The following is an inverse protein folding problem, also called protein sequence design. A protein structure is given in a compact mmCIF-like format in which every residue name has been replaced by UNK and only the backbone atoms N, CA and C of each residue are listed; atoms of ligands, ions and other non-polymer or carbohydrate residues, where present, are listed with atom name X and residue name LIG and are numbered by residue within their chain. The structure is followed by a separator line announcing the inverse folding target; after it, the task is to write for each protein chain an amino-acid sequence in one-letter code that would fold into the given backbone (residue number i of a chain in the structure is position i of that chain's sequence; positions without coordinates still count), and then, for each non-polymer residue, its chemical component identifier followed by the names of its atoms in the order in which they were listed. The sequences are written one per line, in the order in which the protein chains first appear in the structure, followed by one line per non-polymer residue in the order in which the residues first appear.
data_IF_563219838881
#
_entry.id   IF_563219838881
#
_cell.length_a   1.000
_cell.length_b   1.000
_cell.length_c   1.000
_cell.angle_alpha   90.00
_cell.angle_beta   90.00
_cell.angle_gamma   90.00
#
_symmetry.space_group_name_H-M   'P 1'
#
loop_
_entity.id
_entity.type
_entity.pdbx_description
1 polymer ?
#
# COMPACT_ATOMS: atom_id res chain seq x y z
N UNK A 1 6.11 -4.81 8.07
CA UNK A 1 5.46 -4.70 9.71
C UNK A 1 6.87 -5.51 9.90
N UNK A 2 7.47 -5.36 11.71
CA UNK A 2 8.30 -5.93 12.06
C UNK A 2 7.94 -7.19 12.42
N UNK A 3 8.63 -8.29 13.02
CA UNK A 3 7.94 -9.64 13.43
C UNK A 3 7.12 -9.35 15.14
N UNK A 4 7.81 -8.42 15.50
CA UNK A 4 6.56 -8.09 17.17
C UNK A 4 5.41 -7.68 16.15
N UNK A 5 5.39 -6.16 15.81
CA UNK A 5 3.70 -5.56 15.13
C UNK A 5 3.06 -6.64 14.48
N UNK A 6 3.19 -7.53 13.55
CA UNK A 6 2.57 -8.65 13.23
C UNK A 6 2.19 -9.71 14.27
N UNK A 7 2.91 -9.84 15.39
CA UNK A 7 2.45 -10.25 16.62
C UNK A 7 1.17 -9.79 17.60
N UNK A 8 2.30 -8.80 17.54
CA UNK A 8 0.64 -7.68 18.13
C UNK A 8 -0.97 -7.33 17.70
N UNK A 9 -0.92 -7.27 16.19
CA UNK A 9 -1.73 -7.55 15.27
C UNK A 9 -2.55 -8.82 15.72
N UNK A 10 -2.06 -10.00 15.45
CA UNK A 10 -2.26 -11.25 15.21
C UNK A 10 -3.01 -11.20 16.54
N UNK A 11 -2.31 -11.18 17.78
CA UNK A 11 -3.04 -11.18 19.00
C UNK A 11 -4.24 -10.34 19.45
N UNK A 12 -4.18 -9.13 18.58
CA UNK A 12 -5.70 -8.46 18.45
C UNK A 12 -7.21 -8.81 18.01
N UNK A 13 -6.39 -9.60 16.46
CA UNK A 13 -7.74 -10.35 16.06
C UNK A 13 -7.85 -11.35 17.08
N UNK A 14 -6.79 -12.57 17.30
CA UNK A 14 -7.46 -13.80 18.29
C UNK A 14 -8.36 -13.45 19.33
N UNK A 15 -7.73 -12.14 20.06
CA UNK A 15 -8.52 -11.72 21.22
C UNK A 15 -10.03 -11.13 21.45
N UNK A 16 -10.06 -10.10 20.32
CA UNK A 16 -11.34 -9.81 20.35
C UNK A 16 -12.16 -10.14 18.65
N UNK A 17 -11.55 -10.90 18.27
CA UNK A 17 -12.40 -11.05 17.04
C UNK A 17 -12.29 -10.14 15.38
N UNK A 18 -12.02 -10.71 14.57
CA UNK A 18 -12.18 -10.06 12.95
C UNK A 18 -13.56 -9.35 13.28
N UNK A 19 -14.50 -9.49 13.07
CA UNK A 19 -15.57 -8.80 12.64
C UNK A 19 -15.60 -7.25 13.67
N UNK A 20 -15.22 -7.73 15.06
CA UNK A 20 -15.24 -6.55 15.88
C UNK A 20 -13.76 -5.62 15.77
N UNK A 21 -12.47 -6.19 15.07
CA UNK A 21 -11.32 -5.48 14.63
C UNK A 21 -11.90 -4.74 13.29
N UNK A 22 -12.74 -5.27 12.47
CA UNK A 22 -13.15 -4.36 11.02
C UNK A 22 -14.18 -3.67 11.32
N UNK A 23 -14.81 -3.42 12.45
CA UNK A 23 -15.11 -2.42 13.16
C UNK A 23 -14.35 -1.41 13.62
N UNK A 24 -13.82 -1.49 14.28
CA UNK A 24 -12.90 -0.69 14.88
C UNK A 24 -11.81 0.26 13.60
N UNK A 25 -11.71 -0.40 12.79
CA UNK A 25 -11.06 -0.22 11.54
C UNK A 25 -11.66 0.71 11.00
N UNK A 26 -13.20 0.75 10.78
CA UNK A 26 -13.79 2.01 10.38
C UNK A 26 -13.83 2.68 11.12
N UNK A 27 -14.08 2.45 12.07
CA UNK A 27 -13.76 3.87 13.40
C UNK A 27 -12.75 5.09 13.22
N UNK A 28 -11.53 3.89 13.28
CA UNK A 28 -10.16 5.17 12.98
C UNK A 28 -10.08 5.63 11.97
N UNK A 29 -10.62 5.01 10.56
CA UNK A 29 -10.65 5.61 9.44
C UNK A 29 -11.73 7.15 9.73
N UNK A 30 -12.93 7.05 10.33
CA UNK A 30 -13.92 7.92 10.45
C UNK A 30 -13.31 9.13 11.68
N UNK A 31 -12.53 8.65 12.40
CA UNK A 31 -11.73 10.06 13.70
C UNK A 31 -11.01 10.64 12.60
N UNK A 32 -9.87 9.78 11.97
CA UNK A 32 -9.34 10.74 10.84
C UNK A 32 -9.69 11.68 10.09
N UNK A 33 -10.98 10.80 9.09
CA UNK A 33 -11.51 12.18 8.78
C UNK A 33 -12.28 13.10 9.45
N UNK A 34 -12.88 12.61 10.48
CA UNK A 34 -13.09 13.97 11.46
C UNK A 34 -11.91 15.15 11.66
N UNK A 35 -10.40 14.46 11.82
CA UNK A 35 -9.48 15.44 12.13
C UNK A 35 -8.77 15.89 10.54
N UNK A 36 -9.03 15.21 9.68
CA UNK A 36 -8.89 16.14 8.42
C UNK A 36 -9.44 17.11 8.15
N UNK A 37 -11.15 16.95 8.27
CA UNK A 37 -11.88 17.80 8.32
C UNK A 37 -12.05 19.24 9.22
N UNK A 38 -11.80 18.85 10.68
CA UNK A 38 -11.47 20.10 11.25
C UNK A 38 -9.93 20.79 10.64
N UNK A 39 -8.91 20.52 10.20
CA UNK A 39 -7.80 20.99 9.90
C UNK A 39 -8.24 21.64 8.59
N UNK A 40 -8.79 21.27 7.77
CA UNK A 40 -9.33 21.86 6.89
C UNK A 40 -10.04 23.39 6.72
N UNK A 41 -10.59 23.36 8.00
CA UNK A 41 -11.50 24.62 8.59
C UNK A 41 -9.79 25.47 9.50
N UNK A 42 -8.96 25.39 9.36
CA UNK A 42 -7.70 26.40 9.75
C UNK A 42 -7.76 25.80 11.31
N UNK A 43 -7.94 24.54 12.27
CA UNK A 43 -7.43 24.38 13.56
C UNK A 43 -6.33 23.79 13.57
N UNK A 44 -5.64 23.72 14.34
CA UNK A 44 -4.26 23.33 14.59
C UNK A 44 -4.35 22.30 14.88
N UNK A 45 -4.47 21.27 14.78
CA UNK A 45 -4.98 19.57 15.25
C UNK A 45 -4.11 18.87 14.81
N UNK A 46 -2.93 19.34 14.31
CA UNK A 46 -1.51 18.23 13.36
C UNK A 46 -1.18 17.25 14.85
N UNK A 47 -1.53 16.83 15.93
CA UNK A 47 -0.92 15.73 16.63
C UNK A 47 -2.00 14.75 16.68
N UNK A 48 -3.08 15.10 16.98
CA UNK A 48 -4.34 14.61 16.86
C UNK A 48 -4.60 14.05 14.79
N UNK A 49 -4.47 14.59 14.20
CA UNK A 49 -4.21 13.63 12.52
C UNK A 49 -3.36 12.56 12.62
N UNK A 50 -1.87 13.10 13.56
CA UNK A 50 -0.68 12.21 13.67
C UNK A 50 -1.39 10.42 14.40
N UNK A 51 -1.86 11.12 15.55
CA UNK A 51 -2.58 9.66 16.35
C UNK A 51 -3.64 9.23 15.32
N UNK A 52 -4.11 9.59 14.59
CA UNK A 52 -5.52 8.76 14.05
C UNK A 52 -4.63 8.61 12.55
N UNK A 53 -3.60 8.74 11.71
CA UNK A 53 -3.04 7.94 10.67
C UNK A 53 -2.21 6.90 11.57
N UNK A 54 -1.50 6.59 12.63
CA UNK A 54 -1.25 5.92 13.40
C UNK A 54 -1.92 4.74 13.65
N UNK A 55 -3.69 5.14 14.11
CA UNK A 55 -4.14 4.52 14.61
C UNK A 55 -4.63 4.00 13.22
N UNK A 56 -4.86 4.42 12.13
CA UNK A 56 -5.84 3.61 11.19
C UNK A 56 -4.19 2.99 9.87
N UNK A 57 -3.41 3.07 10.13
CA UNK A 57 -1.68 2.44 10.07
C UNK A 57 -2.25 0.75 10.57
N UNK A 58 -2.20 0.83 11.69
CA UNK A 58 -2.29 -0.25 12.41
C UNK A 58 -3.19 -1.47 11.96
N UNK A 59 -4.37 -0.37 12.04
CA UNK A 59 -5.92 -1.71 11.14
C UNK A 59 -5.63 -1.65 10.17
N UNK A 60 -5.56 -0.90 9.19
CA UNK A 60 -5.32 -1.73 8.07
C UNK A 60 -3.72 -3.13 8.12
N UNK A 61 -2.86 -2.83 8.82
CA UNK A 61 -1.87 -4.08 8.81
C UNK A 61 -2.78 -5.34 9.91
N UNK A 62 -3.67 -5.23 10.74
CA UNK A 62 -5.03 -5.95 11.09
C UNK A 62 -5.88 -6.41 9.71
N UNK A 63 -5.85 -5.66 9.43
CA UNK A 63 -6.88 -5.92 8.13
C UNK A 63 -6.26 -6.93 6.53
N UNK A 64 -5.26 -6.61 6.62
CA UNK A 64 -4.13 -7.44 6.14
C UNK A 64 -4.08 -8.47 6.64
N UNK A 65 -4.11 -8.65 7.31
CA UNK A 65 -3.91 -9.99 8.27
C UNK A 65 -5.40 -10.97 7.84
N UNK A 66 -6.33 -10.42 8.17
CA UNK A 66 -7.46 -11.14 8.28
C UNK A 66 -7.90 -11.87 7.02
N UNK A 67 -7.67 -11.01 5.88
CA UNK A 67 -7.81 -11.29 4.58
C UNK A 67 -6.27 -11.64 3.70
N UNK A 68 -5.10 -11.62 4.85
CA UNK A 68 -4.09 -12.48 3.86
C UNK A 68 -3.71 -11.91 2.47
N UNK A 69 -3.97 -10.00 2.67
CA UNK A 69 -3.88 -9.76 1.60
C UNK A 69 -2.20 -8.57 1.61
N UNK A 70 -1.56 -9.45 2.38
CA UNK A 70 -0.34 -8.63 2.40
C UNK A 70 0.52 -8.55 1.07
N UNK A 71 1.06 -8.94 0.28
CA UNK A 71 1.34 -9.38 -1.40
C UNK A 71 0.22 -8.42 -2.52
N UNK A 72 -0.89 -8.92 -2.22
CA UNK A 72 -2.07 -8.24 -3.24
C UNK A 72 -2.08 -6.64 -2.87
N UNK A 73 -2.07 -6.20 -1.35
CA UNK A 73 -2.14 -4.62 -1.09
C UNK A 73 -1.09 -3.92 -1.55
N UNK A 74 0.49 -4.42 -1.63
CA UNK A 74 1.66 -4.26 -2.17
C UNK A 74 1.41 -4.24 -3.79
N UNK A 75 1.38 -5.20 -4.67
CA UNK A 75 1.12 -5.03 -5.63
C UNK A 75 0.17 -3.73 -6.63
N UNK A 76 -1.30 -4.05 -5.64
CA UNK A 76 -2.28 -2.45 -5.76
C UNK A 76 -1.55 -1.27 -5.86
N UNK A 77 -0.81 -1.02 -4.38
CA UNK A 77 -0.59 0.04 -3.83
C UNK A 77 0.79 0.46 -5.09
N UNK A 78 1.25 -0.32 -5.60
CA UNK A 78 2.57 -0.12 -6.61
C UNK A 78 1.51 0.61 -8.16
N UNK A 79 0.78 -0.13 -8.23
CA UNK A 79 -0.32 -0.02 -9.19
C UNK A 79 -0.89 1.43 -9.25
N UNK A 80 -1.10 1.77 -7.80
CA UNK A 80 -2.01 2.92 -7.63
C UNK A 80 -0.87 4.36 -8.03
N UNK A 81 0.45 4.30 -7.26
CA UNK A 81 0.90 4.94 -7.26
C UNK A 81 1.68 5.80 -8.75
N UNK A 82 1.81 4.30 -9.43
CA UNK A 82 2.24 4.47 -10.93
C UNK A 82 1.43 5.47 -11.79
N UNK A 83 0.24 5.04 -11.65
CA UNK A 83 -0.94 6.03 -11.92
C UNK A 83 -0.87 6.97 -11.82
N UNK A 84 -0.93 7.19 -10.33
CA UNK A 84 -1.07 8.90 -9.76
C UNK A 84 0.66 9.68 -10.08
N UNK A 85 1.25 8.85 -10.15
CA UNK A 85 2.60 9.99 -11.32
C UNK A 85 1.90 9.92 -12.34
N UNK A 86 1.22 9.28 -13.61
CA UNK A 86 1.20 9.37 -14.66
C UNK A 86 0.18 10.81 -14.73
N UNK A 87 -1.08 10.24 -13.79
CA UNK A 87 -1.85 11.97 -13.86
C UNK A 87 -0.86 13.33 -13.31
N UNK A 88 -0.22 12.99 -12.72
CA UNK A 88 0.65 14.34 -12.26
C UNK A 88 1.26 14.47 -12.90
N UNK A 89 1.77 14.18 -14.57
CA UNK A 89 2.74 14.43 -15.46
C UNK A 89 1.92 14.82 -16.05
N UNK A 90 0.82 14.35 -16.52
CA UNK A 90 -0.35 14.76 -17.33
C UNK A 90 -1.25 15.87 -17.23
N UNK A 91 -1.26 16.52 -15.90
CA UNK A 91 -1.67 17.44 -15.11
C UNK A 91 -1.29 18.77 -15.16
N UNK A 92 -0.12 18.51 -14.33
CA UNK A 92 1.02 19.02 -14.14
C UNK A 92 2.25 19.83 -15.25
N UNK A 93 2.29 19.20 -16.36
CA UNK A 93 3.34 18.92 -17.31
C UNK A 93 4.55 18.61 -16.52
N UNK A 94 5.21 18.46 -15.31
CA UNK A 94 6.29 18.16 -14.80
C UNK A 94 6.87 16.97 -14.71
N UNK A 95 7.85 16.41 -15.62
CA UNK A 95 8.78 15.09 -15.02
C UNK A 95 9.68 15.04 -14.00
N UNK A 96 9.04 13.65 -12.83
CA UNK A 96 9.94 13.59 -12.12
C UNK A 96 11.13 12.65 -12.14
N UNK A 97 11.93 12.90 -13.01
CA UNK A 97 12.77 12.35 -13.12
C UNK A 97 14.39 13.02 -12.58
N UNK A 98 13.92 13.14 -12.14
CA UNK A 98 14.88 13.82 -11.11
C UNK A 98 15.63 13.86 -9.89
N UNK A 99 14.38 12.52 -9.15
CA UNK A 99 14.87 12.18 -7.91
C UNK A 99 15.36 10.50 -8.55
N UNK A 100 17.08 10.19 -7.69
CA UNK A 100 17.66 8.62 -8.53
C UNK A 100 16.93 7.73 -8.09
N UNK A 101 15.99 7.92 -6.98
CA UNK A 101 14.68 6.51 -6.36
C UNK A 101 13.81 6.31 -7.74
N UNK A 102 13.25 7.22 -8.16
CA UNK A 102 11.83 6.61 -9.12
C UNK A 102 12.11 5.98 -10.37
N UNK A 103 13.58 6.37 -10.77
CA UNK A 103 14.79 5.65 -11.83
C UNK A 103 15.01 4.68 -11.38
N UNK A 104 15.71 4.55 -10.34
CA UNK A 104 16.35 2.58 -10.02
C UNK A 104 15.39 2.11 -9.56
N UNK A 105 14.09 2.17 -9.14
CA UNK A 105 12.87 1.46 -8.60
C UNK A 105 12.40 1.07 -10.40
N UNK A 106 12.58 1.86 -11.31
CA UNK A 106 11.53 1.40 -12.60
C UNK A 106 12.59 0.25 -13.14
N UNK A 107 14.46 0.71 -13.20
CA UNK A 107 15.48 0.01 -13.59
C UNK A 107 15.43 -1.04 -13.24
N UNK A 108 14.82 -1.69 -11.69
CA UNK A 108 14.78 -2.67 -10.82
C UNK A 108 13.77 -3.65 -11.14
N UNK A 109 12.39 -2.84 -11.15
CA UNK A 109 11.37 -3.82 -11.74
C UNK A 109 10.73 -3.94 -12.83
N UNK A 110 11.39 -2.60 -13.81
CA UNK A 110 11.33 -3.36 -15.27
C UNK A 110 12.30 -4.74 -16.07
N UNK A 111 13.50 -4.71 -14.97
CA UNK A 111 14.04 -6.07 -15.03
C UNK A 111 13.60 -7.07 -15.01
N UNK A 112 12.54 -6.61 -13.85
CA UNK A 112 12.09 -8.25 -13.36
C UNK A 112 11.11 -8.84 -14.41
N UNK A 113 10.09 -7.54 -15.11
CA UNK A 113 9.20 -8.13 -15.95
C UNK A 113 9.49 -8.96 -17.02
N UNK A 114 10.80 -7.68 -17.48
CA UNK A 114 11.78 -8.63 -18.54
C UNK A 114 12.47 -10.06 -18.73
N UNK A 115 12.81 -10.13 -17.43
CA UNK A 115 13.43 -11.68 -17.56
C UNK A 115 12.07 -12.72 -17.11
N UNK A 116 10.86 -12.16 -16.26
CA UNK A 116 9.50 -13.13 -16.25
C UNK A 116 9.08 -13.26 -17.58
N UNK A 117 8.92 -12.20 -18.65
CA UNK A 117 8.42 -12.36 -19.83
C UNK A 117 9.14 -13.02 -21.10
N UNK A 118 10.78 -13.14 -20.82
CA UNK A 118 11.43 -13.50 -21.61
C UNK A 118 11.85 -15.69 -21.08
N UNK A 119 11.26 -15.63 -19.56
CA UNK A 119 11.11 -17.31 -19.13
C UNK A 119 10.18 -17.66 -19.90
N UNK A 120 9.61 -17.14 -19.36
CA UNK A 120 7.99 -17.54 -20.33
C UNK A 120 7.36 -18.13 -21.76
N UNK A 121 8.42 -17.37 -22.26
CA UNK A 121 8.62 -17.00 -24.23
C UNK A 121 9.78 -18.16 -23.96
N UNK A 122 10.84 -18.60 -23.78
CA UNK A 122 12.02 -19.31 -23.35
C UNK A 122 10.96 -21.11 -22.92
N UNK A 123 10.04 -20.99 -21.96
CA UNK A 123 9.40 -22.38 -21.67
C UNK A 123 8.42 -22.65 -22.68
N UNK A 124 8.23 -21.97 -23.69
CA UNK A 124 6.96 -22.29 -24.76
C UNK A 124 7.79 -22.66 -26.02
N UNK A 125 8.83 -22.70 -26.39
CA UNK A 125 10.00 -23.18 -27.57
C UNK A 125 10.01 -24.50 -27.25
N UNK A 126 10.49 -25.16 -25.79
CA UNK A 126 10.01 -26.63 -25.70
C UNK A 126 9.39 -27.73 -26.04
N UNK A 127 8.49 -27.13 -26.31
CA UNK A 127 6.86 -27.88 -26.33
C UNK A 127 6.70 -27.92 -27.50
N UNK A 128 7.27 -28.17 -28.87
CA UNK A 128 6.83 -28.58 -30.24
C UNK A 128 8.05 -29.66 -30.75
N UNK A 129 7.79 -30.63 -30.48
CA UNK A 129 8.24 -31.63 -31.06
C UNK A 129 7.88 -32.01 -32.06
N UNK A 130 8.41 -31.91 -33.81
CA UNK A 130 7.99 -32.65 -34.85
C UNK A 130 8.05 -34.47 -34.61
#
# INVERSE_FOLDING_TARGET
MTAWETAVCQRAIDAYGKDHQLIICMEEMAELTKELSKNLRGHNNLQEIAEEVADVEVMLEQVKLIFHLREAAIEAKEAKLLRLRERIIKDTGKQDYSTSLCRKWLDEHTAKTVRDAVFLTSSHELKNPE
#
